data_IF_678706581046
#
_entry.id   IF_678706581046
#
_cell.length_a   1.000
_cell.length_b   1.000
_cell.length_c   1.000
_cell.angle_alpha   90.00
_cell.angle_beta   90.00
_cell.angle_gamma   90.00
#
_symmetry.space_group_name_H-M   'P 1'
#
loop_
_entity.id
_entity.type
_entity.pdbx_description
1 polymer ?
#
# COMPACT_ATOMS: atom_id res chain seq x y z
N UNK A 1 -62.27 -6.81 -45.80
CA UNK A 1 -61.50 -7.77 -44.80
C UNK A 1 -60.44 -7.44 -44.34
N UNK A 2 -60.35 -7.27 -43.37
CA UNK A 2 -58.78 -7.40 -42.51
C UNK A 2 -57.56 -7.13 -42.81
N UNK A 3 -56.76 -5.91 -42.80
CA UNK A 3 -55.70 -6.34 -42.51
C UNK A 3 -55.18 -5.16 -41.30
N UNK A 4 -55.40 -5.95 -40.20
CA UNK A 4 -55.02 -5.38 -38.88
C UNK A 4 -54.48 -6.40 -37.94
N UNK A 5 -52.83 -6.59 -38.13
CA UNK A 5 -52.69 -7.51 -37.25
C UNK A 5 -50.59 -7.24 -37.63
N UNK A 6 -50.34 -6.18 -38.01
CA UNK A 6 -48.52 -6.51 -38.32
C UNK A 6 -48.18 -4.94 -37.55
N UNK A 7 -48.90 -4.61 -36.58
CA UNK A 7 -47.73 -3.11 -36.05
C UNK A 7 -47.62 -3.32 -34.98
N UNK A 8 -48.44 -4.47 -34.35
CA UNK A 8 -48.11 -4.83 -32.80
C UNK A 8 -46.41 -5.45 -32.44
N UNK A 9 -46.11 -6.21 -33.19
CA UNK A 9 -44.86 -7.49 -32.91
C UNK A 9 -43.86 -6.19 -32.85
N UNK A 10 -43.39 -5.21 -33.93
CA UNK A 10 -42.32 -4.29 -33.96
C UNK A 10 -41.93 -2.81 -32.57
N UNK A 11 -42.50 -2.95 -32.23
CA UNK A 11 -42.71 -1.85 -30.96
C UNK A 11 -42.42 -2.56 -29.63
N UNK A 12 -42.58 -4.14 -29.40
CA UNK A 12 -41.85 -4.76 -28.43
C UNK A 12 -40.33 -5.41 -28.55
N UNK A 13 -39.96 -5.39 -29.75
CA UNK A 13 -38.86 -5.48 -30.10
C UNK A 13 -37.80 -4.51 -29.64
N UNK A 14 -38.53 -3.35 -30.14
CA UNK A 14 -37.32 -2.21 -30.53
C UNK A 14 -37.18 -1.65 -28.44
N UNK A 15 -38.25 -2.12 -27.85
CA UNK A 15 -38.06 -1.61 -26.16
C UNK A 15 -37.31 -2.43 -25.30
N UNK A 16 -37.01 -4.05 -25.56
CA UNK A 16 -36.21 -4.62 -25.11
C UNK A 16 -34.70 -4.73 -25.77
N UNK A 17 -34.67 -4.15 -26.36
CA UNK A 17 -33.16 -4.00 -27.28
C UNK A 17 -32.41 -2.81 -26.30
N UNK A 18 -33.82 -1.27 -26.28
CA UNK A 18 -33.33 -0.37 -25.49
C UNK A 18 -32.86 -0.51 -24.37
N UNK A 19 -33.29 -2.00 -23.25
CA UNK A 19 -33.03 -2.04 -22.05
C UNK A 19 -32.04 -2.64 -21.73
N UNK A 20 -31.36 -3.37 -22.89
CA UNK A 20 -30.70 -3.92 -22.59
C UNK A 20 -29.11 -3.42 -22.58
N UNK A 21 -29.39 -2.03 -23.65
CA UNK A 21 -28.12 -0.63 -23.55
C UNK A 21 -27.65 -0.22 -22.22
N UNK A 22 -28.95 0.21 -21.54
CA UNK A 22 -28.86 0.48 -20.45
C UNK A 22 -28.55 0.10 -19.32
N UNK A 23 -28.13 -1.48 -19.65
CA UNK A 23 -27.77 -1.51 -18.33
C UNK A 23 -25.97 -2.03 -18.54
N UNK A 24 -25.69 -1.88 -19.59
CA UNK A 24 -24.62 -2.04 -20.00
C UNK A 24 -22.99 -1.10 -19.99
N UNK A 25 -23.97 0.12 -19.20
CA UNK A 25 -23.25 1.96 -19.51
C UNK A 25 -22.79 1.71 -17.57
N UNK A 26 -23.21 0.87 -16.70
CA UNK A 26 -23.12 0.90 -14.80
C UNK A 26 -21.79 -0.08 -14.84
N UNK A 27 -20.91 -0.59 -15.70
CA UNK A 27 -19.95 -1.04 -14.94
C UNK A 27 -19.21 0.21 -15.35
N UNK A 28 -18.73 1.42 -14.22
CA UNK A 28 -17.61 2.13 -14.65
C UNK A 28 -16.74 1.21 -13.70
N UNK A 29 -15.78 0.40 -14.26
CA UNK A 29 -14.48 0.03 -13.75
C UNK A 29 -14.02 1.39 -12.61
N UNK A 30 -14.62 1.48 -11.69
CA UNK A 30 -13.32 1.97 -10.79
C UNK A 30 -11.94 1.97 -11.04
N UNK A 31 -11.16 2.29 -12.06
CA UNK A 31 -9.92 2.89 -11.94
C UNK A 31 -9.32 2.96 -10.90
N UNK A 32 -9.02 1.56 -10.26
CA UNK A 32 -8.00 1.70 -9.22
C UNK A 32 -6.95 2.70 -9.71
N UNK A 33 -6.59 4.23 -8.58
CA UNK A 33 -5.41 4.93 -9.24
C UNK A 33 -4.40 3.69 -9.25
N UNK A 34 -3.53 3.77 -10.56
CA UNK A 34 -2.46 2.53 -10.88
C UNK A 34 -1.29 3.06 -9.56
N UNK A 35 -0.98 1.87 -8.89
CA UNK A 35 0.08 1.94 -7.83
C UNK A 35 1.38 2.59 -8.73
N UNK A 36 1.81 3.14 -7.95
CA UNK A 36 2.76 3.17 -7.87
C UNK A 36 3.86 2.02 -8.65
N UNK A 37 5.21 1.99 -9.38
CA UNK A 37 6.11 1.49 -9.77
C UNK A 37 6.58 1.34 -8.45
N UNK A 38 7.20 -0.44 -8.63
CA UNK A 38 8.10 -0.67 -7.31
C UNK A 38 9.34 0.64 -6.86
N UNK A 39 10.33 0.58 -7.76
CA UNK A 39 10.75 1.34 -7.87
C UNK A 39 10.61 2.74 -7.15
N UNK A 40 9.64 3.46 -7.77
CA UNK A 40 9.38 4.52 -7.05
C UNK A 40 8.58 4.69 -5.54
N UNK A 41 8.58 3.09 -5.42
CA UNK A 41 7.97 2.96 -3.76
C UNK A 41 9.06 2.67 -3.26
N UNK A 42 10.00 2.00 -4.02
CA UNK A 42 11.37 2.04 -2.77
C UNK A 42 12.05 3.46 -2.62
N UNK A 43 12.32 3.52 -3.91
CA UNK A 43 12.91 4.99 -3.42
C UNK A 43 12.47 6.03 -2.40
N UNK A 44 11.15 6.16 -2.35
CA UNK A 44 10.33 6.85 -1.58
C UNK A 44 10.14 6.36 -0.07
N UNK A 45 10.15 5.27 -0.28
CA UNK A 45 10.27 4.65 1.53
C UNK A 45 11.66 4.63 2.30
N UNK A 46 12.55 4.52 1.32
CA UNK A 46 13.99 4.49 1.60
C UNK A 46 14.20 5.90 1.77
N UNK A 47 13.64 7.07 1.13
CA UNK A 47 13.56 8.51 1.33
C UNK A 47 13.04 9.09 2.88
N UNK A 48 11.66 8.53 3.01
CA UNK A 48 11.45 8.55 4.60
C UNK A 48 11.68 8.04 5.79
N UNK A 49 12.50 6.83 5.80
CA UNK A 49 13.77 6.48 6.60
C UNK A 49 14.71 7.38 7.02
N UNK A 50 14.51 8.41 6.13
CA UNK A 50 16.43 9.48 6.29
C UNK A 50 15.21 10.52 6.84
N UNK A 51 14.17 10.67 6.67
CA UNK A 51 13.42 11.86 7.33
C UNK A 51 12.79 11.38 8.57
N UNK A 52 13.01 10.16 9.26
CA UNK A 52 12.71 9.84 10.38
C UNK A 52 14.02 9.66 11.80
N UNK A 53 13.92 11.04 12.35
CA UNK A 53 15.06 11.49 13.61
C UNK A 53 15.60 10.26 14.65
N UNK A 54 14.20 9.45 14.84
CA UNK A 54 14.27 8.42 15.54
C UNK A 54 15.37 7.56 15.01
N UNK A 55 15.71 7.10 13.80
CA UNK A 55 15.47 6.30 12.80
C UNK A 55 17.32 5.27 13.55
N UNK A 56 18.61 6.35 14.04
CA UNK A 56 19.38 5.60 14.32
C UNK A 56 19.08 4.85 15.91
N UNK A 57 18.61 5.53 16.72
CA UNK A 57 18.27 4.90 18.20
C UNK A 57 17.05 3.23 17.88
N UNK A 58 16.20 3.17 16.69
CA UNK A 58 15.96 1.94 16.37
C UNK A 58 16.89 1.04 15.24
N UNK A 59 17.72 1.24 14.87
CA UNK A 59 18.40 0.73 14.04
C UNK A 59 20.10 0.65 14.36
N UNK A 60 20.29 -0.73 14.13
CA UNK A 60 22.13 -0.57 14.89
C UNK A 60 22.25 -1.67 12.98
N UNK A 61 23.26 -1.14 12.51
CA UNK A 61 24.18 -1.71 11.51
C UNK A 61 23.51 -1.76 10.59
N UNK A 62 22.63 -2.36 10.18
CA UNK A 62 21.74 -2.73 8.85
C UNK A 62 20.09 -2.06 8.85
N UNK A 63 19.58 -1.41 7.81
CA UNK A 63 18.39 -0.82 8.17
C UNK A 63 17.50 -1.65 7.21
N UNK A 64 16.73 -2.86 7.86
CA UNK A 64 15.98 -3.99 7.47
C UNK A 64 14.49 -3.43 7.35
N UNK A 65 14.54 -3.60 5.88
CA UNK A 65 13.24 -3.38 5.52
C UNK A 65 11.81 -4.23 5.44
N UNK A 66 11.57 -4.88 5.82
CA UNK A 66 9.91 -6.02 6.05
C UNK A 66 9.19 -5.53 4.70
N UNK A 67 8.93 -6.89 3.51
CA UNK A 67 7.57 -7.08 2.50
C UNK A 67 7.02 -7.67 2.90
N UNK A 68 5.88 -7.07 4.03
CA UNK A 68 4.63 -7.98 3.87
C UNK A 68 3.74 -8.28 3.11
N UNK A 69 3.26 -9.68 2.71
CA UNK A 69 2.51 -10.86 1.67
C UNK A 69 1.49 -11.73 2.30
N UNK A 70 0.40 -11.85 1.45
CA UNK A 70 -0.29 -12.82 2.15
C UNK A 70 0.10 -13.98 1.17
N UNK A 71 0.61 -15.49 1.78
CA UNK A 71 0.63 -16.87 1.22
C UNK A 71 -0.21 -17.14 0.40
N UNK A 72 0.20 -17.71 -0.41
CA UNK A 72 -0.92 -18.44 -1.54
C UNK A 72 -1.82 -17.36 -2.43
N UNK A 73 -1.83 -15.88 -2.36
CA UNK A 73 -2.18 -15.45 -3.39
C UNK A 73 -0.78 -14.56 -4.68
N UNK A 74 -1.29 -15.47 -5.25
CA UNK A 74 0.05 -15.28 -6.01
C UNK A 74 -0.02 -13.09 -6.70
N UNK A 75 -1.29 -12.68 -6.81
CA UNK A 75 -0.85 -11.36 -6.82
C UNK A 75 -0.10 -10.64 -5.96
N UNK A 76 -0.35 -11.13 -4.79
CA UNK A 76 0.27 -10.79 -3.37
C UNK A 76 2.05 -10.44 -3.18
N UNK A 77 2.46 -11.96 -3.98
CA UNK A 77 3.60 -12.88 -4.12
C UNK A 77 4.31 -12.23 -5.07
N UNK A 78 3.92 -11.53 -6.43
CA UNK A 78 4.36 -10.85 -7.51
C UNK A 78 4.81 -9.54 -7.21
N UNK A 79 3.67 -8.36 -6.16
CA UNK A 79 3.95 -7.68 -5.73
C UNK A 79 5.32 -7.54 -4.55
N UNK A 80 5.27 -8.56 -3.87
CA UNK A 80 6.42 -8.54 -2.81
C UNK A 80 7.21 -8.84 -3.67
N UNK A 81 8.00 -9.85 -4.73
CA UNK A 81 8.85 -9.96 -4.95
C UNK A 81 9.66 -8.55 -6.24
N UNK A 82 8.50 -8.15 -6.78
CA UNK A 82 8.63 -6.63 -7.78
C UNK A 82 9.63 -5.93 -6.39
N UNK A 83 8.75 -5.58 -5.59
CA UNK A 83 9.25 -4.15 -4.68
C UNK A 83 10.43 -5.21 -3.94
N UNK A 84 10.65 -6.06 -3.44
CA UNK A 84 11.76 -6.91 -2.52
C UNK A 84 13.13 -6.21 -3.73
N UNK A 85 13.00 -6.60 -4.64
CA UNK A 85 13.68 -6.75 -6.00
C UNK A 85 14.08 -4.77 -6.33
N UNK A 86 13.44 -4.24 -5.87
CA UNK A 86 13.36 -2.72 -6.04
C UNK A 86 14.23 -2.25 -5.09
N UNK A 87 13.61 -2.65 -3.84
CA UNK A 87 14.65 -2.27 -2.67
C UNK A 87 15.96 -2.38 -2.82
N UNK A 88 16.37 -4.05 -2.96
CA UNK A 88 17.62 -4.18 -3.16
C UNK A 88 18.50 -3.31 -4.21
N UNK A 89 17.56 -3.38 -5.30
CA UNK A 89 18.82 -2.19 -6.62
C UNK A 89 19.09 -1.30 -5.93
N UNK A 90 18.06 -0.48 -5.63
CA UNK A 90 17.82 0.98 -4.46
C UNK A 90 18.80 1.00 -3.50
N UNK A 91 18.68 0.09 -2.95
CA UNK A 91 20.09 0.05 -1.63
C UNK A 91 21.36 0.32 -2.34
N UNK A 92 21.68 -0.29 -3.82
CA UNK A 92 23.07 -0.14 -4.06
C UNK A 92 23.07 1.55 -4.29
N UNK A 93 22.02 2.53 -4.90
CA UNK A 93 22.35 3.82 -4.68
C UNK A 93 22.30 4.70 -3.94
N UNK A 94 21.23 4.38 -3.30
CA UNK A 94 20.88 5.02 -1.81
C UNK A 94 21.22 4.20 -0.77
N UNK A 95 21.91 4.65 0.20
CA UNK A 95 22.48 4.76 1.15
C UNK A 95 21.40 5.22 2.49
N UNK A 96 20.77 4.78 3.39
CA UNK A 96 19.78 5.25 3.82
C UNK A 96 20.54 5.49 5.35
N UNK A 97 20.33 6.86 5.59
CA UNK A 97 21.33 7.63 6.83
C UNK A 97 22.53 6.66 6.80
N UNK A 98 23.28 6.57 5.87
CA UNK A 98 25.08 5.96 5.80
C UNK A 98 24.79 4.62 6.42
N UNK A 99 23.87 3.93 6.60
CA UNK A 99 23.81 2.48 6.70
C UNK A 99 23.23 1.84 5.41
N UNK A 100 23.89 0.53 5.23
CA UNK A 100 23.19 -0.85 4.36
C UNK A 100 21.74 -0.78 4.59
N UNK A 101 21.28 -1.31 3.47
CA UNK A 101 19.47 -1.42 3.62
C UNK A 101 19.55 -3.07 2.97
N UNK A 102 19.07 -3.89 3.51
CA UNK A 102 18.63 -5.21 3.19
C UNK A 102 16.82 -5.20 3.27
N UNK A 103 16.19 -5.73 2.41
CA UNK A 103 14.88 -6.32 2.05
C UNK A 103 14.62 -7.56 2.75
N UNK A 104 13.71 -7.94 3.46
CA UNK A 104 13.30 -9.05 3.62
C UNK A 104 11.72 -9.19 3.00
N UNK A 105 11.43 -10.55 2.93
CA UNK A 105 9.76 -11.00 2.29
C UNK A 105 9.57 -11.71 4.20
N UNK A 106 8.16 -11.21 4.27
CA UNK A 106 7.29 -11.87 5.43
C UNK A 106 6.32 -11.96 4.81
N UNK A 107 5.87 -13.47 5.27
CA UNK A 107 4.57 -14.00 4.90
C UNK A 107 3.39 -13.68 6.26
N UNK A 108 2.54 -12.94 6.18
CA UNK A 108 1.71 -12.49 6.84
C UNK A 108 0.66 -14.12 6.59
N UNK A 109 0.17 -14.50 8.04
CA UNK A 109 -0.65 -16.06 8.86
C UNK A 109 -1.45 -15.31 9.60
N UNK A 110 -1.39 -14.49 10.46
CA UNK A 110 -1.74 -14.00 11.97
C UNK A 110 -0.73 -13.14 12.58
N UNK A 111 -1.63 -12.13 13.39
CA UNK A 111 -0.69 -11.01 14.12
C UNK A 111 0.27 -12.05 14.99
N UNK A 112 0.40 -13.15 15.75
CA UNK A 112 1.20 -13.43 16.60
C UNK A 112 2.30 -14.22 15.57
N UNK A 113 2.14 -14.71 14.37
CA UNK A 113 3.45 -14.95 13.40
C UNK A 113 4.33 -13.55 13.17
N UNK A 114 3.11 -12.67 12.39
CA UNK A 114 4.26 -11.20 12.33
C UNK A 114 5.22 -10.84 13.69
N UNK A 115 4.61 -10.68 14.61
CA UNK A 115 4.99 -10.28 15.89
C UNK A 115 6.18 -11.29 16.23
N UNK A 116 6.32 -12.42 15.94
CA UNK A 116 7.67 -13.21 16.09
C UNK A 116 8.53 -12.73 15.28
N UNK A 117 8.06 -12.91 13.90
CA UNK A 117 9.02 -12.28 12.92
C UNK A 117 9.63 -10.88 13.19
N UNK A 118 9.09 -9.88 13.61
CA UNK A 118 9.60 -8.57 13.78
C UNK A 118 10.41 -8.08 15.00
N UNK A 119 9.80 -9.23 16.15
CA UNK A 119 10.73 -9.72 17.50
C UNK A 119 12.18 -9.68 16.23
N UNK A 120 12.07 -11.12 15.54
CA UNK A 120 13.58 -11.56 15.58
C UNK A 120 14.40 -10.81 14.47
N UNK A 121 13.14 -9.95 13.42
CA UNK A 121 14.36 -9.13 12.14
C UNK A 121 14.49 -7.56 12.72
N UNK A 122 13.72 -7.25 13.81
CA UNK A 122 14.22 -5.94 13.94
C UNK A 122 13.90 -4.62 13.11
N UNK A 123 13.31 -4.91 11.83
CA UNK A 123 12.63 -4.13 10.76
C UNK A 123 12.34 -2.74 10.94
N UNK A 124 13.24 -1.72 10.54
CA UNK A 124 13.17 -0.20 10.28
C UNK A 124 11.61 0.50 10.16
N UNK A 125 11.30 -0.28 8.92
CA UNK A 125 9.81 -0.32 8.56
C UNK A 125 9.33 -1.90 7.46
N UNK A 126 8.01 -1.98 7.70
CA UNK A 126 7.35 -3.15 7.19
C UNK A 126 5.87 -2.48 6.22
N UNK A 127 6.45 -2.45 4.98
CA UNK A 127 5.42 -2.52 3.22
C UNK A 127 4.46 -3.56 3.98
N UNK A 128 3.66 -3.28 3.37
CA UNK A 128 1.83 -3.66 3.60
C UNK A 128 1.42 -3.65 2.48
N UNK A 129 1.20 -5.54 1.63
CA UNK A 129 0.65 -5.37 0.86
C UNK A 129 -0.66 -5.01 0.46
N UNK A 130 -1.76 -4.59 -0.65
CA UNK A 130 -2.63 -4.64 -1.19
C UNK A 130 -3.69 -5.87 -0.32
N UNK A 131 -3.15 -6.74 -0.24
CA UNK A 131 -4.02 -8.27 0.02
C UNK A 131 -3.82 -8.19 1.40
N UNK A 132 -3.26 -7.70 2.18
CA UNK A 132 -3.05 -7.07 3.62
C UNK A 132 -4.21 -5.96 4.11
N UNK A 133 -5.01 -5.55 3.66
CA UNK A 133 -6.39 -4.38 3.67
C UNK A 133 -7.28 -4.76 4.82
N UNK A 134 -7.51 -6.30 4.63
CA UNK A 134 -8.33 -6.64 5.55
C UNK A 134 -8.12 -6.82 6.77
N UNK A 135 -6.78 -6.88 6.96
CA UNK A 135 -6.12 -7.36 8.60
C UNK A 135 -5.39 -6.25 8.85
N UNK A 136 -5.45 -4.49 8.12
CA UNK A 136 -4.77 -3.59 8.71
C UNK A 136 -4.95 -3.38 10.38
N UNK A 137 -5.86 -3.35 11.02
CA UNK A 137 -6.17 -3.20 12.28
C UNK A 137 -5.22 -4.12 12.95
N UNK A 138 -5.16 -5.54 12.94
CA UNK A 138 -4.35 -6.52 13.59
C UNK A 138 -2.98 -6.09 13.27
N UNK A 139 -2.65 -6.06 12.32
CA UNK A 139 -1.19 -5.40 11.83
C UNK A 139 -0.45 -4.12 12.16
N UNK A 140 -1.20 -2.74 12.72
CA UNK A 140 -0.86 -1.83 13.19
C UNK A 140 -0.87 -2.05 14.85
N UNK A 141 -1.55 -2.91 15.37
CA UNK A 141 -1.07 -3.08 16.91
C UNK A 141 0.23 -3.73 16.89
N UNK A 142 0.37 -4.52 16.13
CA UNK A 142 1.73 -5.46 15.86
C UNK A 142 3.02 -3.91 15.93
N UNK A 143 2.56 -3.49 14.65
CA UNK A 143 3.90 -2.31 14.53
C UNK A 143 4.11 -1.37 15.56
N UNK A 144 2.79 -0.69 16.49
CA UNK A 144 3.46 -0.20 17.34
C UNK A 144 3.70 -1.00 18.68
N UNK A 145 3.54 -1.94 18.46
CA UNK A 145 4.44 -2.80 20.03
C UNK A 145 5.61 -3.24 19.51
N UNK A 146 5.95 -3.40 18.05
CA UNK A 146 7.31 -3.29 17.82
C UNK A 146 8.07 -1.94 17.40
N UNK A 147 7.50 -1.10 17.59
CA UNK A 147 8.31 0.57 17.33
C UNK A 147 8.61 0.16 16.08
N UNK A 148 8.09 -0.47 14.73
CA UNK A 148 8.13 -0.42 13.69
C UNK A 148 7.59 0.16 11.97
N UNK A 149 7.68 0.96 12.01
CA UNK A 149 7.14 2.14 11.02
C UNK A 149 6.51 0.90 10.15
N UNK A 150 4.83 1.12 9.74
CA UNK A 150 4.19 0.90 8.72
C UNK A 150 3.81 1.40 7.50
N UNK A 151 4.30 0.87 6.36
CA UNK A 151 3.89 1.53 5.25
C UNK A 151 3.12 0.80 4.07
N UNK A 152 2.37 1.48 2.94
CA UNK A 152 1.22 0.90 2.08
C UNK A 152 1.24 1.61 0.71
N UNK A 153 0.46 0.83 0.34
CA UNK A 153 0.49 2.04 -1.23
C UNK A 153 -1.04 2.39 -0.95
N UNK A 154 -2.01 2.59 0.00
CA UNK A 154 -2.74 3.19 -0.42
C UNK A 154 -3.44 4.30 0.93
N UNK A 155 -4.18 5.39 0.75
CA UNK A 155 -4.73 5.88 1.56
C UNK A 155 -5.55 5.36 2.36
N UNK A 156 -6.32 4.50 2.04
CA UNK A 156 -7.66 4.12 2.93
C UNK A 156 -6.97 3.45 3.73
N UNK A 157 -5.90 2.67 4.03
CA UNK A 157 -5.26 1.90 4.73
C UNK A 157 -4.39 2.56 5.64
N UNK A 158 -3.79 3.95 4.99
CA UNK A 158 -3.54 4.59 6.35
C UNK A 158 -4.52 5.41 7.28
N UNK A 159 -5.61 5.50 6.73
CA UNK A 159 -6.84 6.08 7.50
C UNK A 159 -7.06 5.09 8.37
N UNK A 160 -7.20 3.56 8.06
CA UNK A 160 -7.52 2.21 8.80
C UNK A 160 -5.92 2.04 9.84
N UNK A 161 -5.11 3.23 10.31
CA UNK A 161 -3.95 3.37 11.22
C UNK A 161 -2.57 3.03 10.96
N UNK A 162 -2.35 2.60 9.63
CA UNK A 162 -1.42 2.52 8.87
C UNK A 162 -0.04 3.72 8.96
N UNK A 163 1.24 3.62 9.28
CA UNK A 163 1.64 5.69 9.63
C UNK A 163 2.10 6.03 8.04
N UNK A 164 2.49 4.77 6.99
CA UNK A 164 2.84 6.16 5.64
C UNK A 164 2.15 5.15 4.45
N UNK A 165 1.85 6.14 3.74
CA UNK A 165 0.90 5.77 2.20
C UNK A 165 2.04 6.72 1.10
N UNK A 166 2.09 5.74 0.26
CA UNK A 166 3.16 5.74 -1.08
C UNK A 166 1.89 5.52 -1.86
N UNK A 167 1.65 6.72 -2.54
CA UNK A 167 0.04 7.32 -3.36
C UNK A 167 0.84 7.40 -4.88
N UNK A 168 -0.16 7.06 -5.66
CA UNK A 168 -0.16 7.79 -6.79
C UNK A 168 -1.05 8.78 -7.35
N UNK A 169 -0.25 10.41 -7.49
CA UNK A 169 -1.34 11.35 -7.83
C UNK A 169 -1.20 12.13 -8.67
N UNK A 170 -2.06 11.04 -10.07
CA UNK A 170 -1.83 11.08 -11.58
C UNK A 170 -0.18 10.72 -11.46
N UNK A 171 0.12 11.96 -12.11
CA UNK A 171 2.14 11.71 -12.90
C UNK A 171 2.68 11.91 -11.80
N UNK A 172 2.20 12.23 -10.14
CA UNK A 172 3.36 12.00 -9.35
C UNK A 172 3.15 11.51 -8.35
N UNK A 173 4.18 11.01 -7.45
CA UNK A 173 4.14 9.93 -6.11
C UNK A 173 4.12 10.92 -5.38
N UNK A 174 3.31 10.95 -4.76
CA UNK A 174 2.77 11.76 -3.00
C UNK A 174 2.66 10.34 -1.79
N UNK A 175 2.98 11.45 -0.52
CA UNK A 175 3.01 10.56 0.83
C UNK A 175 2.03 11.03 1.51
N UNK A 176 1.37 9.76 1.94
CA UNK A 176 0.25 10.24 2.94
C UNK A 176 0.68 9.85 4.19
N UNK A 177 0.67 10.93 5.29
CA UNK A 177 1.20 10.62 6.97
C UNK A 177 0.05 10.31 7.66
N UNK A 178 -0.09 9.26 8.45
CA UNK A 178 -1.06 9.15 9.94
C UNK A 178 -0.14 9.41 11.12
N UNK A 179 -0.51 11.01 11.04
CA UNK A 179 0.81 11.29 12.04
C UNK A 179 0.50 10.86 13.23
N UNK A 180 -0.71 10.11 13.91
CA UNK A 180 -0.96 9.74 15.16
C UNK A 180 -0.24 8.29 15.23
N UNK A 181 -0.46 7.76 13.98
CA UNK A 181 -0.23 6.10 13.73
C UNK A 181 1.61 6.19 13.55
N UNK A 182 2.13 7.31 13.05
CA UNK A 182 3.73 7.24 12.96
C UNK A 182 4.18 7.23 14.52
N UNK A 183 3.61 8.41 15.05
CA UNK A 183 4.24 8.39 16.01
C UNK A 183 3.89 7.57 17.56
N UNK A 184 3.03 6.93 17.30
CA UNK A 184 2.93 5.63 17.92
C UNK A 184 3.59 4.17 17.72
N UNK A 185 4.07 4.28 16.49
CA UNK A 185 5.27 3.33 16.10
C UNK A 185 6.66 3.73 16.52
N UNK A 186 6.60 5.13 17.01
CA UNK A 186 8.32 5.49 17.67
C UNK A 186 9.09 5.82 16.57
N UNK A 187 8.29 6.50 15.62
CA UNK A 187 8.87 7.11 14.02
C UNK A 187 8.38 8.93 14.56
N UNK A 188 9.62 9.51 14.57
CA UNK A 188 9.45 10.84 14.42
C UNK A 188 10.06 11.47 13.25
N UNK A 189 9.03 11.81 12.33
CA UNK A 189 9.22 12.28 10.70
C UNK A 189 9.38 13.81 10.98
N UNK A 190 10.31 14.21 10.08
CA UNK A 190 11.18 15.72 10.08
C UNK A 190 9.99 16.28 9.71
N UNK A 191 9.60 17.57 10.00
CA UNK A 191 8.91 18.63 9.54
C UNK A 191 9.20 18.97 7.90
N UNK A 192 10.25 18.87 7.32
CA UNK A 192 10.36 19.29 5.80
C UNK A 192 9.85 17.80 4.94
N UNK A 193 9.83 16.63 6.03
CA UNK A 193 8.47 15.86 4.91
C UNK A 193 7.11 16.08 5.35
N UNK A 194 6.86 16.31 6.92
CA UNK A 194 5.65 16.50 7.26
C UNK A 194 4.87 17.45 5.69
N UNK A 195 6.21 18.60 5.45
CA UNK A 195 4.86 20.07 4.50
C UNK A 195 4.67 19.12 3.22
N UNK A 196 5.39 18.40 2.44
CA UNK A 196 5.21 17.95 1.59
C UNK A 196 3.96 16.79 1.41
N UNK A 197 4.01 16.33 2.95
CA UNK A 197 2.88 14.78 2.82
C UNK A 197 1.49 15.25 2.92
N UNK A 198 0.35 14.74 2.64
CA UNK A 198 -0.76 14.59 2.79
C UNK A 198 -0.82 14.17 4.54
N UNK A 199 -1.69 15.02 5.50
CA UNK A 199 -1.06 14.78 7.06
C UNK A 199 -3.18 13.90 7.42
N UNK A 200 -3.20 13.04 8.07
CA UNK A 200 -3.85 12.62 8.58
C UNK A 200 -3.86 12.53 9.85
N UNK A 201 -4.54 13.53 10.64
CA UNK A 201 -5.11 13.02 11.96
C UNK A 201 -5.81 12.21 12.76
#
# INVERSE_FOLDING_TARGET
MSTKDRTAGRTATRLLLAACMAAGLLVWSRARAADLPPRNQALLLLRILVYDRNLEHRVTGTVTVGVAFRPGDATSERQRDALVSALESVAQEVVAAGLPVKAVAIPYRDPADLEARLTALRPAAVYLGAALSGSVKEIVQVTRRRSVLSVCGSREMVAGGVGVGLVNRGQRAGVVVGLGSTKSEGVDLDSALLAMAEVIR
#
